data_IF_147015894955
#
_entry.id   IF_147015894955
#
_cell.length_a   1.000
_cell.length_b   1.000
_cell.length_c   1.000
_cell.angle_alpha   90.00
_cell.angle_beta   90.00
_cell.angle_gamma   90.00
#
_symmetry.space_group_name_H-M   'P 1'
#
loop_
_entity.id
_entity.type
_entity.pdbx_description
1 polymer ?
#
# COMPACT_ATOMS: atom_id res chain seq x y z
N UNK A 1 10.35 6.70 18.81
CA UNK A 1 9.15 6.61 17.73
C UNK A 1 8.10 6.86 18.60
N UNK A 2 7.74 8.04 17.84
CA UNK A 2 6.52 8.68 18.27
C UNK A 2 5.05 7.76 17.91
N UNK A 3 4.00 8.21 18.76
CA UNK A 3 2.48 7.32 18.32
C UNK A 3 2.39 7.42 16.62
N UNK A 4 2.44 8.53 16.17
CA UNK A 4 1.71 8.98 15.03
C UNK A 4 2.87 7.32 14.36
N UNK A 5 3.86 7.46 14.43
CA UNK A 5 5.12 6.45 13.54
C UNK A 5 4.81 4.97 13.68
N UNK A 6 4.11 4.85 14.66
CA UNK A 6 3.56 3.35 15.71
C UNK A 6 1.77 2.89 14.85
N UNK A 7 1.37 4.13 14.28
CA UNK A 7 0.02 3.94 13.76
C UNK A 7 0.54 3.23 12.40
N UNK A 8 1.41 4.10 11.64
CA UNK A 8 2.05 4.10 9.91
C UNK A 8 2.42 2.74 10.03
N UNK A 9 2.98 1.86 11.25
CA UNK A 9 3.49 0.40 11.31
C UNK A 9 3.07 -0.07 11.30
N UNK A 10 1.62 -0.18 12.31
CA UNK A 10 0.33 -0.85 12.27
C UNK A 10 -0.30 -1.17 10.91
N UNK A 11 -0.42 -0.42 10.21
CA UNK A 11 -1.04 0.07 9.17
C UNK A 11 -0.61 -1.01 7.91
N UNK A 12 1.03 -0.42 8.07
CA UNK A 12 1.75 -1.02 7.09
C UNK A 12 1.74 -2.59 7.18
N UNK A 13 1.44 -3.46 8.49
CA UNK A 13 1.65 -4.44 8.89
C UNK A 13 0.49 -5.28 8.59
N UNK A 14 -0.70 -4.61 8.62
CA UNK A 14 -2.02 -5.34 9.19
C UNK A 14 -2.20 -5.07 7.34
N UNK A 15 -1.98 -4.06 5.91
CA UNK A 15 -2.29 -4.28 4.61
C UNK A 15 -1.02 -5.51 4.17
N UNK A 16 0.00 -5.60 4.76
CA UNK A 16 1.30 -6.73 4.17
C UNK A 16 0.41 -8.18 4.22
N UNK A 17 0.08 -7.99 5.82
CA UNK A 17 -0.79 -9.37 6.39
C UNK A 17 -2.20 -9.97 5.42
N UNK A 18 -3.07 -9.13 5.26
CA UNK A 18 -4.04 -9.35 4.42
C UNK A 18 -3.74 -9.55 2.97
N UNK A 19 -2.86 -8.87 2.76
CA UNK A 19 -1.97 -9.65 1.30
C UNK A 19 -1.47 -10.63 1.28
N UNK A 20 -1.22 -11.16 1.69
CA UNK A 20 -0.14 -12.47 2.21
C UNK A 20 -1.39 -13.37 2.23
N UNK A 21 -2.35 -12.75 2.83
CA UNK A 21 -3.71 -13.56 2.79
C UNK A 21 -4.67 -14.08 1.65
N UNK A 22 -4.56 -13.18 1.13
CA UNK A 22 -5.33 -13.21 -0.30
C UNK A 22 -4.85 -13.76 -1.54
N UNK A 23 -5.54 -14.80 -1.99
CA UNK A 23 -4.82 -15.63 -3.16
C UNK A 23 -6.09 -15.21 -4.55
N UNK A 24 -6.67 -14.26 -4.49
CA UNK A 24 -7.07 -13.99 -5.46
C UNK A 24 -6.10 -13.62 -6.52
N UNK A 25 -6.53 -13.57 -8.36
CA UNK A 25 -5.99 -13.34 -8.88
C UNK A 25 -5.71 -12.32 -9.73
N UNK A 26 -6.89 -11.45 -9.53
CA UNK A 26 -7.48 -10.00 -10.08
C UNK A 26 -8.00 -9.25 -8.99
N UNK A 27 -7.55 -7.69 -9.42
CA UNK A 27 -7.66 -6.83 -8.29
C UNK A 27 -8.00 -5.37 -8.70
N UNK A 28 -9.08 -5.08 -8.06
CA UNK A 28 -9.38 -3.47 -8.15
C UNK A 28 -8.92 -2.17 -8.17
N UNK A 29 -8.28 -1.32 -8.77
CA UNK A 29 -7.24 -0.52 -8.12
C UNK A 29 -8.15 0.97 -8.27
N UNK A 30 -8.65 1.73 -7.43
CA UNK A 30 -9.31 2.92 -7.62
C UNK A 30 -8.32 3.71 -7.73
N UNK A 31 -8.00 4.42 -8.98
CA UNK A 31 -6.88 6.08 -8.59
C UNK A 31 -8.21 7.10 -8.80
N UNK A 32 -7.46 8.27 -8.09
CA UNK A 32 -8.10 9.83 -8.55
C UNK A 32 -6.89 10.49 -8.64
N UNK A 33 -7.13 11.18 -9.73
CA UNK A 33 -5.91 12.15 -10.51
C UNK A 33 -6.95 13.66 -10.39
N UNK A 34 -6.69 14.67 -9.72
CA UNK A 34 -7.89 15.59 -10.17
C UNK A 34 -9.19 15.59 -9.86
N UNK A 35 -9.75 16.11 -10.85
CA UNK A 35 -11.32 15.29 -10.85
C UNK A 35 -11.55 14.37 -11.73
N UNK A 36 -10.60 13.34 -12.31
CA UNK A 36 -10.41 12.11 -13.00
C UNK A 36 -10.63 11.03 -11.81
N UNK A 37 -11.48 10.36 -12.27
CA UNK A 37 -11.25 8.93 -11.18
C UNK A 37 -11.59 7.77 -11.88
N UNK A 38 -10.81 6.66 -12.08
CA UNK A 38 -10.95 5.16 -13.22
C UNK A 38 -10.13 4.03 -12.06
N UNK A 39 -10.95 3.01 -12.44
CA UNK A 39 -10.58 1.55 -11.67
C UNK A 39 -10.01 0.98 -12.48
N UNK A 40 -8.99 0.32 -12.45
CA UNK A 40 -8.12 -0.94 -13.39
C UNK A 40 -8.17 -1.87 -12.73
N UNK A 41 -8.61 -3.07 -12.83
CA UNK A 41 -8.32 -4.47 -12.77
C UNK A 41 -6.74 -4.88 -13.69
N UNK A 42 -5.94 -5.18 -12.06
CA UNK A 42 -4.58 -5.78 -11.82
C UNK A 42 -5.15 -7.00 -11.91
N UNK A 43 -3.42 -7.83 -12.20
CA UNK A 43 -3.19 -9.13 -11.71
C UNK A 43 -2.66 -9.32 -10.42
N UNK A 44 -2.22 -10.57 -9.81
CA UNK A 44 -1.75 -10.83 -9.17
C UNK A 44 -0.34 -10.28 -8.41
N UNK A 45 0.44 -9.68 -9.38
CA UNK A 45 1.92 -9.42 -9.34
C UNK A 45 1.82 -8.10 -9.60
N UNK A 46 1.31 -7.49 -10.05
CA UNK A 46 0.80 -5.37 -10.08
C UNK A 46 0.29 -4.93 -8.78
N UNK A 47 -0.75 -6.27 -8.33
CA UNK A 47 -1.22 -6.22 -6.76
C UNK A 47 -0.13 -5.66 -5.96
N UNK A 48 0.36 -6.99 -5.90
CA UNK A 48 1.37 -7.12 -5.11
C UNK A 48 2.85 -6.27 -4.77
N UNK A 49 3.24 -5.80 -6.28
CA UNK A 49 4.29 -4.11 -6.43
C UNK A 49 4.16 -3.32 -6.05
N UNK A 50 2.38 -2.50 -6.10
CA UNK A 50 1.47 -1.36 -5.87
C UNK A 50 1.46 -1.66 -4.26
N UNK A 51 1.45 -2.52 -3.15
CA UNK A 51 1.62 -2.76 -1.70
C UNK A 51 2.74 -2.78 -1.95
N UNK A 52 4.04 -2.95 -2.30
CA UNK A 52 5.40 -2.66 -1.48
C UNK A 52 5.55 -1.52 -2.03
N UNK A 53 5.64 -0.83 -3.03
CA UNK A 53 5.70 0.35 -3.38
C UNK A 53 4.91 1.55 -2.24
N UNK A 54 3.55 1.12 -2.18
CA UNK A 54 2.85 2.01 -1.02
C UNK A 54 3.71 1.81 0.44
N UNK A 55 3.82 0.50 0.71
CA UNK A 55 4.65 0.60 1.94
C UNK A 55 5.98 1.22 1.74
N UNK A 56 6.51 1.09 0.88
CA UNK A 56 8.21 2.26 0.89
C UNK A 56 8.03 3.52 0.80
N UNK A 57 6.62 3.73 0.36
CA UNK A 57 6.08 5.25 0.73
C UNK A 57 5.58 5.59 2.13
N UNK A 58 4.81 4.67 2.46
CA UNK A 58 4.79 5.08 3.79
C UNK A 58 5.99 5.43 4.56
N UNK A 59 6.46 4.32 4.42
CA UNK A 59 7.84 4.41 5.62
C UNK A 59 9.21 5.74 5.28
N UNK A 60 9.22 6.00 3.56
CA UNK A 60 9.77 7.09 3.44
C UNK A 60 9.16 8.63 3.67
N UNK A 61 8.02 8.47 4.16
CA UNK A 61 7.21 9.80 4.07
C UNK A 61 7.22 10.01 5.81
N UNK A 62 7.23 8.90 6.51
CA UNK A 62 7.02 8.95 8.09
C UNK A 62 7.97 8.42 9.25
N UNK A 63 9.14 8.20 8.47
CA UNK A 63 10.33 7.82 9.09
C UNK A 63 11.73 8.72 8.89
N UNK A 64 12.47 9.52 9.53
CA UNK A 64 13.79 10.41 9.41
C UNK A 64 14.50 9.43 8.94
N UNK A 65 15.61 9.62 7.87
CA UNK A 65 17.03 9.05 7.78
C UNK A 65 16.80 7.10 6.92
N UNK A 66 15.33 7.16 6.78
CA UNK A 66 15.02 6.01 5.32
C UNK A 66 15.12 6.81 4.18
N UNK A 67 16.02 5.98 3.25
CA UNK A 67 16.32 6.23 1.76
C UNK A 67 17.46 5.57 1.39
#
# INVERSE_FOLDING_TARGET
MEQEQKEVIQDIYTTLGTTVEDKATEYEHHFKEGHNEWTETVNREENLQAIIEWALQQIENNFDGVK
#
